data_IF_580920592707
#
_entry.id   IF_580920592707
#
_cell.length_a   1.000
_cell.length_b   1.000
_cell.length_c   1.000
_cell.angle_alpha   90.00
_cell.angle_beta   90.00
_cell.angle_gamma   90.00
#
_symmetry.space_group_name_H-M   'P 1'
#
loop_
_entity.id
_entity.type
_entity.pdbx_description
1 polymer ?
#
# COMPACT_ATOMS: atom_id res chain seq x y z
N UNK A 1 26.57 -4.48 23.67
CA UNK A 1 25.28 -4.82 23.74
C UNK A 1 24.55 -5.91 22.69
N UNK A 2 24.83 -6.97 22.64
CA UNK A 2 24.10 -8.03 21.07
C UNK A 2 23.12 -7.61 21.13
N UNK A 3 22.52 -7.40 19.32
CA UNK A 3 21.36 -7.08 19.06
C UNK A 3 20.27 -8.24 19.03
N UNK A 4 19.08 -8.13 19.52
CA UNK A 4 17.98 -9.35 19.41
C UNK A 4 18.13 -9.02 18.02
N UNK A 5 17.37 -10.80 17.34
CA UNK A 5 17.22 -11.00 16.29
C UNK A 5 15.56 -11.27 15.92
N UNK A 6 15.11 -10.66 14.71
CA UNK A 6 14.17 -11.02 14.51
C UNK A 6 13.57 -11.62 12.99
N UNK A 7 13.07 -12.54 12.79
CA UNK A 7 12.61 -13.15 11.62
C UNK A 7 11.75 -12.77 10.75
N UNK A 8 11.49 -12.19 9.93
CA UNK A 8 10.94 -11.47 9.13
C UNK A 8 10.81 -12.05 7.80
N UNK A 9 9.21 -12.71 7.77
CA UNK A 9 8.91 -13.96 6.67
C UNK A 9 7.90 -13.12 5.79
N UNK A 10 8.47 -12.63 4.69
CA UNK A 10 8.04 -12.05 3.49
C UNK A 10 8.55 -12.39 2.40
N UNK A 11 7.21 -12.31 1.55
CA UNK A 11 7.39 -12.51 -0.09
C UNK A 11 7.74 -11.54 -1.36
N UNK A 12 7.67 -10.51 -0.60
CA UNK A 12 8.11 -9.15 -1.54
C UNK A 12 9.26 -8.88 -0.69
N UNK A 13 10.69 -8.56 -1.78
CA UNK A 13 11.93 -7.89 -0.96
C UNK A 13 12.97 -7.76 -2.30
N UNK A 14 13.83 -6.64 -2.13
CA UNK A 14 14.14 -5.83 -3.40
C UNK A 14 15.04 -7.51 -3.83
N UNK A 15 15.05 -7.33 -5.32
CA UNK A 15 15.11 -6.37 -6.19
C UNK A 15 13.39 -5.94 -6.90
N UNK A 16 12.50 -6.66 -6.01
CA UNK A 16 11.46 -6.14 -6.42
C UNK A 16 10.62 -5.37 -6.02
N UNK A 17 9.87 -4.77 -6.95
CA UNK A 17 9.50 -2.92 -6.47
C UNK A 17 8.19 -2.78 -5.81
N UNK A 18 7.46 -1.52 -6.24
CA UNK A 18 6.25 -1.46 -5.21
C UNK A 18 5.84 -1.40 -4.38
N UNK A 19 4.28 -0.82 -3.76
CA UNK A 19 4.40 -0.51 -1.71
C UNK A 19 4.63 -1.65 -1.04
N UNK A 20 4.25 -2.99 -1.49
CA UNK A 20 4.19 -4.52 -1.34
C UNK A 20 6.03 -4.41 -0.04
N UNK A 21 6.68 -4.10 -0.88
CA UNK A 21 8.32 -4.12 -0.34
C UNK A 21 8.13 -3.16 0.15
N UNK A 22 8.38 -1.73 -0.17
CA UNK A 22 8.54 -0.65 1.10
C UNK A 22 8.60 -0.52 2.25
N UNK A 23 7.30 -1.47 2.93
CA UNK A 23 7.18 -1.04 4.42
C UNK A 23 8.07 -2.11 5.31
N UNK A 24 8.30 -3.17 5.03
CA UNK A 24 9.54 -3.93 5.87
C UNK A 24 11.29 -3.57 5.52
N UNK A 25 11.19 -2.70 3.90
CA UNK A 25 12.85 -2.51 3.62
C UNK A 25 12.92 -1.40 4.41
N UNK A 26 11.90 -0.44 4.73
CA UNK A 26 11.97 0.40 6.02
C UNK A 26 12.72 0.40 7.25
N UNK A 27 11.47 -0.88 7.49
CA UNK A 27 11.86 -1.43 9.13
C UNK A 27 13.03 -1.98 9.09
N UNK A 28 13.47 -2.28 8.12
CA UNK A 28 14.75 -3.79 8.47
C UNK A 28 15.34 -2.45 8.16
N UNK A 29 15.35 -1.08 7.57
CA UNK A 29 16.89 -0.42 7.57
C UNK A 29 16.64 0.28 8.78
N UNK A 30 15.83 0.21 9.60
CA UNK A 30 15.86 1.38 10.80
C UNK A 30 15.88 0.48 12.30
N UNK A 31 15.26 -0.90 11.95
CA UNK A 31 15.36 -1.87 13.25
C UNK A 31 17.06 -1.91 13.82
N UNK A 32 18.17 -1.45 13.00
CA UNK A 32 19.52 -1.86 13.83
C UNK A 32 19.43 -0.49 14.88
N UNK A 33 18.72 0.49 14.51
CA UNK A 33 18.83 1.95 15.34
C UNK A 33 18.38 1.16 16.73
N UNK A 34 17.26 0.61 16.68
CA UNK A 34 16.48 0.57 17.56
C UNK A 34 17.27 -1.04 18.53
N UNK A 35 18.09 -1.76 18.49
CA UNK A 35 18.76 -2.76 18.69
C UNK A 35 18.16 -4.40 18.03
N UNK A 36 17.55 -4.16 17.24
CA UNK A 36 17.26 -5.59 16.54
C UNK A 36 18.08 -5.76 15.18
N UNK A 37 18.11 -7.18 14.73
CA UNK A 37 19.10 -7.52 13.65
C UNK A 37 17.80 -7.86 12.92
N UNK A 38 17.58 -7.71 11.74
CA UNK A 38 16.37 -8.00 11.21
C UNK A 38 17.29 -9.67 10.07
N UNK A 39 16.70 -10.45 9.91
CA UNK A 39 16.69 -11.99 9.70
C UNK A 39 15.46 -12.19 8.83
N UNK A 40 15.78 -11.92 7.06
CA UNK A 40 14.40 -12.08 6.22
C UNK A 40 14.20 -13.01 5.53
N UNK A 41 13.07 -13.95 5.87
CA UNK A 41 13.46 -15.14 4.66
C UNK A 41 12.59 -14.83 3.57
N UNK A 42 12.88 -14.69 2.51
CA UNK A 42 12.25 -14.55 0.97
C UNK A 42 12.52 -15.34 -0.07
N UNK A 43 11.44 -15.49 -1.03
CA UNK A 43 11.59 -16.72 -2.11
C UNK A 43 13.05 -15.82 -3.10
N UNK A 44 13.94 -16.52 -3.64
CA UNK A 44 14.64 -16.21 -4.25
C UNK A 44 14.49 -16.65 -5.75
N UNK A 45 13.06 -16.55 -6.12
CA UNK A 45 12.41 -16.36 -7.69
C UNK A 45 11.24 -15.78 -7.48
N UNK A 46 10.67 -14.56 -6.55
CA UNK A 46 9.57 -14.53 -6.96
C UNK A 46 8.81 -14.00 -8.14
N UNK A 47 7.81 -14.54 -8.16
CA UNK A 47 7.19 -13.46 -9.16
C UNK A 47 7.10 -11.82 -9.25
N UNK A 48 7.84 -10.97 -9.61
CA UNK A 48 8.27 -10.22 -9.84
C UNK A 48 6.97 -9.07 -10.32
N UNK A 49 6.45 -8.27 -10.26
CA UNK A 49 5.29 -7.42 -10.94
C UNK A 49 6.21 -6.19 -11.15
N UNK A 50 7.04 -6.12 -10.54
CA UNK A 50 7.76 -4.32 -10.89
C UNK A 50 9.43 -5.16 -9.99
N UNK A 51 10.10 -3.90 -10.87
CA UNK A 51 11.96 -4.09 -10.56
C UNK A 51 12.24 -2.55 -10.09
N UNK A 52 12.57 -2.71 -8.82
CA UNK A 52 13.13 -1.31 -8.15
C UNK A 52 14.59 -1.77 -7.32
N UNK A 53 15.71 -1.50 -8.23
CA UNK A 53 16.86 -1.74 -7.79
C UNK A 53 17.49 -0.54 -6.95
N UNK A 54 16.87 0.50 -6.58
CA UNK A 54 17.37 1.74 -5.50
C UNK A 54 17.17 0.75 -4.55
N UNK A 55 15.84 0.25 -4.09
CA UNK A 55 15.59 -0.37 -3.02
C UNK A 55 16.86 -1.29 -2.02
N UNK A 56 17.59 -1.91 -3.02
CA UNK A 56 18.59 -2.77 -2.56
C UNK A 56 19.55 -1.89 -1.44
N UNK A 57 20.03 -0.66 -1.83
CA UNK A 57 20.49 0.07 -1.40
C UNK A 57 20.22 0.38 -0.09
N UNK A 58 18.80 0.46 0.37
CA UNK A 58 18.18 0.80 2.08
C UNK A 58 18.44 -0.95 2.83
N UNK A 59 18.76 -1.68 2.31
CA UNK A 59 18.97 -2.99 3.00
C UNK A 59 20.45 -2.67 3.86
N UNK A 60 19.74 -2.79 5.37
CA UNK A 60 21.00 -2.38 6.19
C UNK A 60 22.34 -3.66 6.12
N UNK A 61 23.37 -3.19 6.05
CA UNK A 61 24.37 -4.34 5.92
C UNK A 61 24.69 -5.16 7.32
N UNK A 62 24.05 -5.63 8.17
CA UNK A 62 23.49 -5.92 9.20
C UNK A 62 22.57 -6.93 8.90
N UNK A 63 21.65 -6.93 8.07
CA UNK A 63 20.92 -7.99 7.42
C UNK A 63 20.75 -8.89 6.74
N UNK A 64 20.77 -10.21 8.08
CA UNK A 64 20.77 -12.08 7.13
C UNK A 64 19.67 -11.55 6.28
N UNK A 65 19.95 -12.32 4.85
CA UNK A 65 18.66 -12.58 4.23
C UNK A 65 18.96 -14.08 3.35
N UNK A 66 17.74 -14.78 3.45
CA UNK A 66 17.70 -15.72 3.88
C UNK A 66 16.43 -16.11 1.86
N UNK A 67 17.05 -16.25 1.58
CA UNK A 67 16.67 -16.82 0.25
C UNK A 67 16.58 -18.58 -0.32
N UNK A 68 15.43 -18.64 -0.31
CA UNK A 68 14.99 -20.20 -1.03
C UNK A 68 13.89 -20.28 -2.00
N UNK A 69 14.28 -21.22 -3.14
CA UNK A 69 13.66 -21.26 -4.14
C UNK A 69 11.94 -21.79 -3.57
N UNK A 70 10.98 -20.81 -4.53
CA UNK A 70 9.95 -21.31 -4.66
C UNK A 70 9.09 -22.23 -5.89
N UNK A 71 8.35 -22.27 -5.34
CA UNK A 71 7.49 -23.51 -7.15
C UNK A 71 5.75 -22.61 -6.69
N UNK A 72 6.01 -21.53 -7.93
CA UNK A 72 4.63 -21.15 -8.27
C UNK A 72 3.77 -22.26 -9.26
N UNK A 73 2.59 -22.20 -8.78
CA UNK A 73 1.62 -23.14 -9.82
C UNK A 73 1.36 -22.02 -11.53
N UNK A 74 1.49 -20.92 -11.11
CA UNK A 74 1.23 -19.54 -11.83
C UNK A 74 1.82 -19.97 -13.05
N UNK A 75 3.34 -20.27 -12.99
CA UNK A 75 4.57 -20.26 -13.89
C UNK A 75 4.69 -21.92 -14.47
N UNK A 76 3.96 -22.86 -13.74
CA UNK A 76 3.63 -23.74 -14.59
C UNK A 76 2.74 -23.93 -15.56
N UNK A 77 1.36 -23.02 -15.42
CA UNK A 77 0.44 -22.65 -16.50
C UNK A 77 0.73 -21.63 -17.20
N UNK A 78 1.44 -20.83 -17.05
CA UNK A 78 2.91 -19.92 -18.37
C UNK A 78 3.16 -21.29 -19.08
N UNK A 79 4.08 -21.81 -18.87
CA UNK A 79 5.00 -22.56 -19.65
C UNK A 79 3.99 -23.90 -20.13
N UNK A 80 2.48 -24.37 -19.66
CA UNK A 80 1.81 -24.91 -20.40
C UNK A 80 1.29 -24.25 -21.31
N UNK A 81 0.36 -23.12 -21.33
CA UNK A 81 -0.30 -22.40 -22.64
C UNK A 81 1.06 -21.90 -23.84
N UNK A 82 2.40 -21.43 -23.08
CA UNK A 82 3.44 -20.93 -24.11
C UNK A 82 3.39 -22.32 -24.94
N UNK A 83 3.60 -23.51 -24.27
CA UNK A 83 3.82 -24.91 -25.60
C UNK A 83 2.97 -24.93 -25.91
N UNK A 84 1.50 -24.40 -26.00
CA UNK A 84 0.24 -24.60 -27.06
C UNK A 84 -0.28 -23.59 -27.87
N UNK A 85 0.86 -22.23 -27.80
CA UNK A 85 0.54 -21.63 -28.77
C UNK A 85 -0.03 -19.97 -28.34
N UNK A 86 -0.40 -20.33 -27.12
CA UNK A 86 -1.11 -18.94 -26.87
C UNK A 86 -0.50 -17.93 -26.57
N UNK A 87 -0.61 -16.46 -27.32
CA UNK A 87 -0.24 -14.98 -26.68
C UNK A 87 0.22 -14.72 -25.29
N UNK A 88 1.43 -13.52 -24.94
CA UNK A 88 1.14 -13.17 -23.72
C UNK A 88 -0.01 -12.40 -23.17
N UNK A 89 -1.29 -11.91 -23.97
CA UNK A 89 -2.02 -11.52 -23.50
C UNK A 89 -2.67 -12.05 -22.48
N UNK A 90 -2.84 -13.49 -23.12
CA UNK A 90 -4.27 -14.33 -22.77
C UNK A 90 -3.89 -15.25 -21.16
N UNK A 91 -2.39 -14.76 -21.26
CA UNK A 91 -2.02 -15.34 -19.55
C UNK A 91 -2.12 -14.33 -18.39
N UNK A 92 -2.45 -13.21 -18.58
CA UNK A 92 -2.46 -12.31 -17.98
C UNK A 92 -3.63 -12.54 -17.04
N UNK A 93 -3.80 -13.04 -16.08
CA UNK A 93 -5.20 -13.76 -14.98
C UNK A 93 -5.20 -12.43 -13.90
N UNK A 94 -5.71 -11.52 -14.64
CA UNK A 94 -6.11 -10.27 -13.13
C UNK A 94 -7.56 -10.76 -12.76
N UNK A 95 -7.30 -11.14 -11.30
CA UNK A 95 -9.42 -11.41 -10.99
C UNK A 95 -9.83 -10.11 -11.49
N UNK A 96 -9.51 -8.64 -11.54
CA UNK A 96 -10.28 -7.91 -11.94
C UNK A 96 -10.94 -7.43 -13.01
N UNK A 97 -9.90 -7.89 -13.94
CA UNK A 97 -10.10 -7.32 -15.12
C UNK A 97 -10.94 -8.30 -15.99
N UNK A 98 -12.38 -8.66 -16.17
CA UNK A 98 -13.38 -9.68 -16.13
C UNK A 98 -14.44 -9.38 -17.01
N UNK A 99 -14.44 -8.60 -18.05
CA UNK A 99 -15.71 -8.63 -18.64
C UNK A 99 -15.49 -9.97 -20.01
N UNK A 100 -14.50 -10.40 -20.45
CA UNK A 100 -14.57 -10.66 -21.48
C UNK A 100 -13.85 -12.58 -21.44
N UNK A 101 -13.54 -12.89 -20.28
CA UNK A 101 -13.10 -14.06 -19.90
C UNK A 101 -13.32 -15.26 -20.84
N UNK A 102 -12.48 -16.54 -21.31
CA UNK A 102 -12.98 -17.56 -22.43
C UNK A 102 -13.03 -18.16 -20.87
N UNK A 103 -13.51 -19.63 -21.34
CA UNK A 103 -13.82 -20.45 -20.90
C UNK A 103 -12.94 -21.33 -19.75
N UNK A 104 -11.37 -21.26 -20.39
CA UNK A 104 -10.00 -21.65 -19.55
C UNK A 104 -9.52 -20.96 -18.99
N UNK A 105 -9.88 -19.27 -18.77
CA UNK A 105 -9.37 -18.72 -18.02
C UNK A 105 -10.73 -18.68 -16.38
N UNK A 106 -11.80 -18.79 -17.06
CA UNK A 106 -12.87 -19.29 -15.84
C UNK A 106 -12.51 -20.32 -14.86
N UNK A 107 -11.81 -21.30 -15.62
CA UNK A 107 -11.25 -22.76 -15.35
C UNK A 107 -10.06 -22.18 -14.51
N UNK A 108 -9.45 -21.76 -14.88
CA UNK A 108 -7.82 -21.18 -14.27
C UNK A 108 -8.21 -20.63 -13.04
N UNK A 109 -9.07 -19.62 -13.07
CA UNK A 109 -9.94 -18.81 -11.76
C UNK A 109 -9.84 -19.69 -10.48
N UNK A 110 -11.15 -20.53 -11.21
CA UNK A 110 -11.44 -21.52 -9.96
C UNK A 110 -10.87 -22.59 -9.66
N UNK A 111 -9.82 -23.29 -10.26
CA UNK A 111 -8.77 -23.50 -9.78
C UNK A 111 -7.85 -23.09 -9.05
N UNK A 112 -7.62 -21.71 -9.24
CA UNK A 112 -6.84 -21.02 -8.41
C UNK A 112 -7.82 -20.27 -7.19
N UNK A 113 -8.55 -20.00 -7.33
CA UNK A 113 -9.31 -19.73 -5.82
C UNK A 113 -9.58 -20.87 -5.07
N UNK A 114 -10.08 -22.06 -5.77
CA UNK A 114 -10.29 -23.52 -4.56
C UNK A 114 -9.03 -24.55 -4.18
N UNK A 115 -8.31 -24.41 -5.06
CA UNK A 115 -7.19 -25.58 -5.16
C UNK A 115 -5.90 -24.88 -4.22
N UNK A 116 -5.32 -23.88 -4.87
CA UNK A 116 -4.47 -23.51 -4.06
C UNK A 116 -4.67 -22.21 -2.75
N UNK A 117 -4.65 -22.93 -1.69
CA UNK A 117 -5.17 -22.24 -0.26
C UNK A 117 -3.85 -22.22 0.75
N UNK A 118 -3.95 -20.95 0.93
CA UNK A 118 -4.47 -19.51 1.37
C UNK A 118 -4.16 -18.42 -0.66
N UNK A 119 -3.02 -18.87 -1.19
CA UNK A 119 -2.84 -18.29 -2.08
C UNK A 119 -1.69 -19.46 -3.39
N UNK A 120 -1.70 -19.03 -4.11
CA UNK A 120 -0.73 -19.54 -5.26
C UNK A 120 0.74 -20.24 -4.73
N UNK A 121 0.83 -19.28 -3.16
CA UNK A 121 2.72 -19.30 -2.77
C UNK A 121 2.34 -21.01 -1.54
N UNK A 122 1.06 -21.41 -1.17
CA UNK A 122 0.52 -22.46 -0.59
C UNK A 122 1.95 -23.45 -0.62
N UNK A 123 2.27 -24.15 -1.54
CA UNK A 123 3.15 -25.04 -1.86
C UNK A 123 4.77 -24.65 -0.95
N UNK A 124 4.85 -23.51 -0.75
CA UNK A 124 6.31 -22.88 -0.76
C UNK A 124 6.13 -23.21 1.43
N UNK A 125 4.70 -23.32 2.08
CA UNK A 125 4.38 -23.12 3.67
C UNK A 125 5.59 -24.56 4.35
N UNK A 126 5.25 -25.87 3.66
CA UNK A 126 5.93 -26.57 4.12
C UNK A 126 7.51 -27.35 4.35
N UNK A 127 7.76 -26.84 2.87
CA UNK A 127 9.25 -26.54 2.79
C UNK A 127 10.41 -25.28 3.59
N UNK A 128 9.14 -24.34 3.53
CA UNK A 128 9.77 -22.77 4.52
C UNK A 128 9.86 -22.95 6.08
N UNK A 129 8.65 -23.84 6.81
CA UNK A 129 8.85 -24.45 8.17
C UNK A 129 9.48 -25.23 8.14
N UNK A 130 10.01 -26.29 7.51
CA UNK A 130 11.41 -27.15 7.74
C UNK A 130 13.00 -26.68 7.31
N UNK A 131 12.79 -26.24 6.49
CA UNK A 131 14.01 -25.01 6.55
C UNK A 131 14.34 -24.14 7.24
N UNK A 132 13.29 -23.62 7.75
CA UNK A 132 13.41 -22.23 8.91
C UNK A 132 13.94 -23.11 10.21
N UNK A 133 12.89 -23.94 10.42
CA UNK A 133 13.01 -24.86 11.97
C UNK A 133 14.44 -25.18 12.14
N UNK A 134 15.42 -25.89 11.05
CA UNK A 134 16.43 -26.61 11.07
C UNK A 134 17.73 -24.75 11.23
N UNK A 135 17.59 -23.97 10.64
CA UNK A 135 17.65 -22.75 10.38
C UNK A 135 18.32 -22.41 12.07
N UNK A 136 16.80 -22.04 12.78
CA UNK A 136 16.75 -21.66 13.60
C UNK A 136 17.70 -22.38 15.03
N UNK A 137 17.29 -23.39 14.72
CA UNK A 137 17.70 -24.45 15.72
C UNK A 137 19.42 -24.20 15.95
N UNK A 138 20.09 -23.59 14.49
CA UNK A 138 21.45 -23.60 14.36
C UNK A 138 21.89 -21.50 14.95
N UNK A 139 20.96 -20.89 14.49
CA UNK A 139 20.91 -19.68 14.33
C UNK A 139 20.02 -19.02 15.28
N UNK A 140 19.63 -18.71 16.56
CA UNK A 140 18.46 -18.69 17.26
C UNK A 140 18.19 -16.95 17.09
N UNK A 141 16.67 -17.13 17.03
CA UNK A 141 16.03 -15.66 16.96
C UNK A 141 14.91 -15.35 18.19
N UNK A 142 14.89 -13.96 18.73
CA UNK A 142 14.20 -13.92 19.60
C UNK A 142 12.38 -13.64 19.48
N UNK A 143 12.10 -13.48 17.87
CA UNK A 143 10.94 -13.08 17.73
C UNK A 143 11.23 -13.71 16.14
N UNK A 144 9.46 -13.87 15.83
CA UNK A 144 9.31 -14.37 13.93
C UNK A 144 8.14 -13.38 13.99
N UNK A 145 8.15 -12.78 12.69
CA UNK A 145 6.91 -11.86 11.88
C UNK A 145 6.66 -12.31 10.75
N UNK A 146 5.83 -12.42 10.82
CA UNK A 146 4.61 -12.59 8.80
C UNK A 146 4.31 -11.57 8.41
N UNK A 147 4.55 -11.42 7.15
CA UNK A 147 3.59 -10.19 7.04
C UNK A 147 2.92 -10.95 5.50
N UNK A 148 1.78 -10.13 4.99
CA UNK A 148 1.11 -10.68 4.41
C UNK A 148 0.18 -9.06 3.88
N UNK A 149 -0.46 -9.63 2.76
CA UNK A 149 -0.53 -10.50 1.45
C UNK A 149 0.80 -10.49 0.72
N UNK A 150 1.04 -12.58 0.37
CA UNK A 150 0.74 -13.33 0.43
C UNK A 150 0.31 -13.95 1.71
N UNK A 151 -1.02 -14.35 1.97
CA UNK A 151 -1.59 -15.13 3.45
C UNK A 151 -0.80 -16.26 3.94
N UNK A 152 0.17 -17.11 2.79
CA UNK A 152 1.05 -18.01 3.12
C UNK A 152 1.83 -17.55 4.02
N UNK A 153 2.20 -16.61 3.82
CA UNK A 153 3.32 -15.82 4.95
C UNK A 153 2.85 -16.31 6.22
N UNK A 154 1.77 -15.95 6.54
CA UNK A 154 1.53 -16.02 7.76
C UNK A 154 1.10 -17.53 8.69
N UNK A 155 0.60 -18.30 7.22
CA UNK A 155 0.37 -20.11 7.26
C UNK A 155 2.06 -20.47 8.31
N UNK A 156 3.02 -19.75 7.38
CA UNK A 156 4.91 -19.94 7.47
C UNK A 156 5.10 -20.03 9.21
N UNK A 157 4.54 -18.23 9.17
CA UNK A 157 4.56 -17.84 10.84
C UNK A 157 4.00 -18.45 12.06
N UNK A 158 2.75 -19.14 11.63
CA UNK A 158 1.92 -19.94 12.52
C UNK A 158 2.32 -20.79 12.73
N UNK A 159 2.49 -21.74 11.81
CA UNK A 159 3.14 -23.28 12.48
C UNK A 159 4.58 -23.39 12.92
N UNK A 160 5.51 -22.14 12.28
CA UNK A 160 6.82 -22.27 13.20
C UNK A 160 6.52 -21.79 14.47
N UNK A 161 6.09 -20.85 14.78
CA UNK A 161 5.60 -20.34 16.28
C UNK A 161 5.21 -21.40 16.82
N UNK A 162 3.88 -22.19 16.35
CA UNK A 162 3.52 -23.53 17.17
C UNK A 162 4.68 -24.52 17.68
N UNK A 163 5.94 -24.78 16.72
CA UNK A 163 6.76 -25.76 16.36
C UNK A 163 8.62 -25.04 17.25
N UNK A 164 8.32 -24.10 17.66
CA UNK A 164 9.38 -23.78 18.13
C UNK A 164 8.82 -22.87 19.37
N UNK A 165 7.48 -22.42 19.74
CA UNK A 165 7.28 -21.68 20.79
C UNK A 165 7.57 -20.41 20.86
N UNK A 166 8.16 -19.99 19.95
CA UNK A 166 8.73 -18.58 19.88
C UNK A 166 7.49 -17.52 19.49
N UNK A 167 7.69 -16.32 19.96
CA UNK A 167 6.61 -15.07 19.81
C UNK A 167 6.81 -14.72 18.44
N UNK A 168 5.30 -14.46 18.04
CA UNK A 168 4.97 -14.03 16.86
C UNK A 168 4.40 -12.76 16.01
N UNK A 169 4.47 -12.55 15.40
CA UNK A 169 3.67 -10.96 15.14
C UNK A 169 3.12 -11.29 13.54
N UNK A 170 2.03 -11.29 13.76
CA UNK A 170 1.12 -11.47 12.50
C UNK A 170 0.75 -10.00 11.83
N UNK A 171 1.71 -9.62 10.63
CA UNK A 171 1.34 -8.10 10.15
C UNK A 171 1.00 -8.30 9.57
N UNK A 172 -0.50 -7.84 9.52
CA UNK A 172 -1.42 -7.63 7.95
C UNK A 172 -1.76 -6.23 7.43
N UNK A 173 -1.49 -6.05 6.48
CA UNK A 173 -0.80 -4.78 5.37
C UNK A 173 -2.41 -4.43 4.72
N UNK A 174 -3.46 -5.40 4.63
CA UNK A 174 -4.50 -6.13 4.40
C UNK A 174 -5.56 -7.02 4.69
N UNK A 175 -6.86 -6.49 5.28
CA UNK A 175 -7.67 -7.77 5.82
C UNK A 175 -7.40 -9.29 4.56
N UNK A 176 -7.63 -9.71 5.26
CA UNK A 176 -7.46 -11.29 4.31
C UNK A 176 -8.97 -11.76 3.90
N UNK A 177 -9.82 -11.85 4.19
CA UNK A 177 -10.94 -12.03 3.69
C UNK A 177 -11.92 -10.87 3.57
N UNK A 178 -11.58 -9.60 3.97
CA UNK A 178 -12.72 -8.26 3.68
C UNK A 178 -11.24 -7.79 2.23
N UNK A 179 -10.70 -8.35 1.52
CA UNK A 179 -10.13 -7.52 0.89
C UNK A 179 -11.05 -7.59 -0.53
N UNK A 180 -11.24 -6.10 -1.16
CA UNK A 180 -11.77 -6.07 -2.09
C UNK A 180 -11.80 -6.94 -3.40
N UNK A 181 -10.57 -8.25 -3.83
CA UNK A 181 -10.59 -9.20 -4.80
C UNK A 181 -10.84 -10.23 -4.37
N UNK A 182 -11.50 -10.61 -3.39
CA UNK A 182 -11.31 -11.83 -2.45
C UNK A 182 -13.17 -12.13 -3.17
N UNK A 183 -14.24 -11.25 -3.16
CA UNK A 183 -15.54 -11.73 -4.00
C UNK A 183 -15.13 -12.10 -5.19
N UNK A 184 -14.09 -11.63 -5.80
CA UNK A 184 -13.89 -11.79 -7.74
C UNK A 184 -13.30 -13.28 -7.56
N UNK A 185 -12.70 -14.00 -6.47
CA UNK A 185 -12.01 -15.69 -6.90
C UNK A 185 -12.53 -16.52 -6.48
N UNK A 186 -13.98 -16.57 -7.01
CA UNK A 186 -14.94 -17.04 -7.80
C UNK A 186 -14.97 -18.80 -6.63
N UNK A 187 -14.88 -18.19 -5.56
CA UNK A 187 -14.54 -19.57 -4.64
C UNK A 187 -16.23 -20.04 -4.02
N UNK A 188 -16.00 -21.32 -3.83
CA UNK A 188 -16.96 -22.70 -3.27
C UNK A 188 -17.43 -21.63 -2.26
N UNK A 189 -18.69 -21.90 -1.19
CA UNK A 189 -18.81 -21.92 -0.22
C UNK A 189 -17.98 -22.46 0.85
N UNK A 190 -17.66 -23.70 0.10
CA UNK A 190 -16.63 -24.88 1.58
C UNK A 190 -15.10 -23.52 1.35
N UNK A 191 -14.50 -23.75 0.36
CA UNK A 191 -13.35 -22.30 0.50
C UNK A 191 -13.73 -21.12 1.18
N UNK A 192 -14.55 -20.43 0.85
CA UNK A 192 -14.59 -18.91 1.75
C UNK A 192 -14.49 -19.47 3.12
N UNK A 193 -15.68 -20.39 3.49
CA UNK A 193 -15.45 -20.89 5.11
C UNK A 193 -14.18 -21.21 5.39
N UNK A 194 -13.14 -21.79 4.75
CA UNK A 194 -11.97 -22.81 5.06
C UNK A 194 -11.29 -21.29 5.05
N UNK A 195 -11.33 -20.21 4.37
CA UNK A 195 -10.60 -18.76 5.01
C UNK A 195 -10.90 -18.42 5.58
N UNK A 196 -12.04 -17.75 5.91
CA UNK A 196 -12.74 -17.52 7.57
C UNK A 196 -11.63 -17.85 8.52
N UNK A 197 -11.90 -19.58 8.70
CA UNK A 197 -11.54 -20.01 9.63
C UNK A 197 -9.77 -20.05 9.43
N UNK A 198 -8.94 -20.10 8.92
CA UNK A 198 -7.27 -19.82 8.39
C UNK A 198 -7.19 -18.46 9.11
N UNK A 199 -8.15 -17.46 8.67
CA UNK A 199 -7.62 -15.77 9.31
C UNK A 199 -7.72 -16.42 10.50
N UNK A 200 -9.16 -16.52 11.11
CA UNK A 200 -9.36 -16.83 12.73
C UNK A 200 -8.43 -17.12 13.12
N UNK A 201 -7.68 -18.46 12.92
CA UNK A 201 -6.51 -19.06 13.40
C UNK A 201 -5.37 -18.55 13.63
N UNK A 202 -4.80 -17.28 12.58
CA UNK A 202 -4.19 -16.77 12.33
C UNK A 202 -4.03 -15.66 13.57
N UNK A 203 -5.31 -15.08 13.16
CA UNK A 203 -5.53 -13.87 14.57
C UNK A 203 -5.16 -14.74 15.76
N UNK A 204 -5.75 -15.45 16.11
CA UNK A 204 -5.57 -16.16 17.65
C UNK A 204 -4.26 -17.14 17.76
N UNK A 205 -3.80 -16.88 16.97
CA UNK A 205 -2.40 -18.02 16.95
C UNK A 205 -1.52 -16.99 17.25
N UNK A 206 -1.52 -15.84 16.84
CA UNK A 206 -0.57 -15.22 16.67
C UNK A 206 -0.08 -14.21 18.18
N UNK A 207 1.11 -14.01 18.75
CA UNK A 207 1.31 -13.24 20.18
C UNK A 207 0.93 -11.79 20.38
N UNK A 208 0.80 -11.47 19.04
CA UNK A 208 0.50 -10.10 18.85
C UNK A 208 -0.16 -9.85 16.97
N UNK A 209 -1.09 -9.01 16.66
CA UNK A 209 -1.29 -8.93 15.17
C UNK A 209 -1.02 -7.11 15.09
N UNK A 210 -0.56 -7.23 13.68
CA UNK A 210 -0.33 -5.54 13.40
C UNK A 210 -1.72 -5.39 12.56
N UNK A 211 -2.22 -4.39 12.27
CA UNK A 211 -2.98 -3.37 11.73
C UNK A 211 -2.59 -2.02 10.65
N UNK A 212 -2.60 -1.88 9.51
CA UNK A 212 -1.97 -1.03 9.02
C UNK A 212 -3.49 0.18 9.13
N UNK A 213 -4.50 -0.06 9.23
CA UNK A 213 -5.67 1.01 9.39
C UNK A 213 -6.79 1.00 10.32
N UNK A 214 -6.82 2.18 10.93
CA UNK A 214 -7.60 1.95 12.76
C UNK A 214 -9.31 0.98 12.36
N UNK A 215 -9.63 1.18 10.28
CA UNK A 215 -10.93 0.35 10.82
C UNK A 215 -10.47 -1.42 10.62
N UNK A 216 -9.48 -1.15 10.13
CA UNK A 216 -8.86 -2.96 10.20
C UNK A 216 -8.21 -3.55 11.04
N UNK A 217 -8.17 -2.48 12.09
CA UNK A 217 -7.51 -2.94 13.82
C UNK A 217 -9.11 -2.88 14.42
N UNK A 218 -9.83 -1.97 14.52
CA UNK A 218 -11.11 -2.31 15.03
C UNK A 218 -11.89 -3.94 14.81
N UNK A 219 -12.12 -3.68 13.40
CA UNK A 219 -12.36 -5.24 12.86
C UNK A 219 -11.40 -6.33 13.43
N UNK A 220 -10.07 -6.27 13.59
CA UNK A 220 -9.79 -7.81 14.16
C UNK A 220 -9.88 -7.48 15.90
N UNK A 221 -10.02 -6.64 16.16
CA UNK A 221 -10.17 -6.83 17.71
C UNK A 221 -11.93 -7.20 18.09
N UNK A 222 -12.74 -7.29 16.88
CA UNK A 222 -13.90 -8.32 16.98
C UNK A 222 -13.68 -9.72 16.94
N UNK A 223 -12.65 -9.72 16.29
CA UNK A 223 -12.51 -10.97 15.89
C UNK A 223 -11.63 -12.24 16.51
N UNK A 224 -10.37 -11.57 17.69
CA UNK A 224 -10.07 -12.15 18.37
C UNK A 224 -9.44 -11.61 19.75
N UNK A 225 -9.18 -11.89 20.82
CA UNK A 225 -8.83 -11.80 21.86
C UNK A 225 -6.92 -11.55 21.71
N UNK A 226 -6.50 -11.65 21.43
CA UNK A 226 -5.24 -11.03 20.47
C UNK A 226 -4.83 -9.85 20.33
N UNK A 227 -3.71 -9.42 20.85
CA UNK A 227 -3.49 -7.92 21.24
C UNK A 227 -3.24 -7.34 19.99
N UNK A 228 -4.46 -6.41 19.06
CA UNK A 228 -3.73 -5.65 17.34
C UNK A 228 -3.77 -4.31 18.05
N UNK A 229 -2.35 -4.06 17.55
CA UNK A 229 -1.59 -3.08 17.39
C UNK A 229 -1.93 -2.00 15.96
N UNK A 230 -2.17 -0.68 16.47
CA UNK A 230 -2.10 -0.23 14.87
C UNK A 230 -0.59 0.48 14.64
N UNK A 231 0.25 -0.05 13.70
CA UNK A 231 0.94 0.11 13.14
C UNK A 231 0.91 0.71 11.60
N UNK A 232 0.51 1.68 10.95
CA UNK A 232 0.64 2.32 9.58
C UNK A 232 1.68 2.11 9.02
N UNK A 233 1.13 2.44 7.46
CA UNK A 233 2.13 2.79 6.52
C UNK A 233 2.79 3.97 7.04
N UNK A 234 3.59 4.95 6.34
CA UNK A 234 4.10 6.29 6.51
C UNK A 234 4.96 6.32 5.21
N UNK A 235 5.91 7.52 5.83
CA UNK A 235 7.23 8.23 4.82
C UNK A 235 8.53 8.29 5.21
N UNK A 236 8.95 7.88 4.59
CA UNK A 236 10.66 8.05 5.12
C UNK A 236 10.83 9.67 4.94
N UNK A 237 11.41 9.99 6.31
CA UNK A 237 11.81 11.45 6.34
C UNK A 237 13.36 12.01 5.17
N UNK A 238 13.99 10.67 4.75
CA UNK A 238 14.95 10.96 4.08
C UNK A 238 14.95 11.12 2.98
N UNK A 239 13.40 10.96 2.00
CA UNK A 239 12.80 11.63 1.25
C UNK A 239 12.51 12.86 0.53
N UNK A 240 12.37 13.50 1.85
CA UNK A 240 11.70 14.83 2.18
C UNK A 240 12.84 15.98 2.57
N UNK A 241 14.45 15.48 2.56
CA UNK A 241 15.32 16.75 2.97
C UNK A 241 16.24 18.26 2.49
N UNK A 242 14.95 17.95 1.47
CA UNK A 242 15.51 19.25 0.76
C UNK A 242 14.73 20.20 2.09
N UNK A 243 15.93 21.61 1.86
CA UNK A 243 15.15 22.96 2.35
C UNK A 243 13.63 22.65 2.40
N UNK A 244 13.11 23.40 4.06
CA UNK A 244 11.66 23.63 4.34
C UNK A 244 11.28 24.58 3.17
N UNK A 245 10.11 23.58 2.60
CA UNK A 245 9.34 24.23 0.95
C UNK A 245 9.20 25.65 1.26
N UNK A 246 9.08 26.19 2.53
CA UNK A 246 8.61 27.21 2.85
C UNK A 246 9.19 28.88 2.00
N UNK A 247 10.83 28.39 1.97
CA UNK A 247 11.12 28.87 1.84
C UNK A 247 11.85 28.63 0.31
N UNK A 248 11.66 27.94 0.02
CA UNK A 248 12.47 27.85 -1.95
C UNK A 248 11.19 28.53 -2.60
N UNK A 249 10.15 29.19 -2.37
CA UNK A 249 8.57 29.83 -3.20
C UNK A 249 8.62 31.02 -2.50
N UNK A 250 9.72 32.09 -2.32
CA UNK A 250 9.05 33.33 -1.90
C UNK A 250 8.18 34.15 -2.78
N UNK A 251 7.45 33.64 -3.35
CA UNK A 251 6.43 34.03 -4.30
C UNK A 251 4.98 33.54 -4.73
N UNK A 252 4.08 33.89 -5.03
CA UNK A 252 2.50 32.98 -4.99
C UNK A 252 2.92 32.11 -6.21
N UNK A 253 2.90 30.92 -6.07
CA UNK A 253 3.56 30.53 -7.32
C UNK A 253 1.87 31.03 -8.50
N UNK A 254 2.79 30.96 -9.96
CA UNK A 254 1.92 31.54 -10.51
C UNK A 254 0.48 30.65 -10.97
N UNK A 255 1.12 29.49 -11.02
CA UNK A 255 0.21 28.17 -11.68
C UNK A 255 -0.37 27.59 -10.55
N UNK A 256 -2.24 27.03 -10.37
CA UNK A 256 -2.62 26.39 -9.61
C UNK A 256 -2.18 24.84 -9.98
N UNK A 257 -1.78 23.91 -9.23
CA UNK A 257 -1.48 22.78 -9.49
C UNK A 257 -2.37 21.69 -9.15
N UNK A 258 -3.12 21.18 -9.41
CA UNK A 258 -3.62 20.09 -8.68
C UNK A 258 -3.04 18.88 -9.50
N UNK A 259 -2.31 17.81 -8.64
CA UNK A 259 -0.78 16.85 -8.64
C UNK A 259 -1.81 15.64 -8.16
N UNK A 260 -1.75 14.21 -8.93
CA UNK A 260 -2.22 13.09 -8.50
C UNK A 260 -0.50 12.35 -8.96
N UNK A 261 -0.12 11.14 -7.65
CA UNK A 261 1.15 10.59 -8.19
C UNK A 261 0.26 9.14 -7.90
N UNK A 262 1.24 8.45 -8.82
CA UNK A 262 1.58 6.69 -8.81
C UNK A 262 0.57 6.14 -9.92
N UNK A 263 -0.19 5.41 -9.37
CA UNK A 263 -1.17 4.58 -10.22
C UNK A 263 -2.60 5.12 -10.17
N UNK A 264 -3.21 5.34 -10.85
CA UNK A 264 -4.57 5.91 -11.32
C UNK A 264 -5.57 4.89 -12.19
N UNK A 265 -6.57 4.49 -11.26
CA UNK A 265 -7.24 3.66 -12.38
C UNK A 265 -8.57 4.11 -12.58
N UNK A 266 -8.86 3.31 -13.80
CA UNK A 266 -10.54 3.90 -14.15
C UNK A 266 -11.08 3.95 -12.94
N UNK A 267 -11.41 2.68 -12.06
CA UNK A 267 -12.37 2.67 -10.97
C UNK A 267 -12.22 3.89 -9.75
N UNK A 268 -11.31 4.64 -9.73
CA UNK A 268 -10.85 5.54 -9.17
C UNK A 268 -11.52 7.19 -9.96
N UNK A 269 -11.47 7.11 -11.16
CA UNK A 269 -11.53 8.26 -11.66
C UNK A 269 -12.88 9.23 -10.87
N UNK A 270 -12.85 10.43 -10.67
CA UNK A 270 -13.60 11.38 -9.99
C UNK A 270 -14.22 12.28 -10.97
N UNK A 271 -14.84 11.74 -11.94
CA UNK A 271 -15.75 12.34 -13.10
C UNK A 271 -16.15 13.71 -12.74
N UNK A 272 -17.04 14.00 -11.19
CA UNK A 272 -17.52 14.71 -10.86
C UNK A 272 -16.14 15.94 -10.46
N UNK A 273 -15.12 15.31 -10.02
CA UNK A 273 -14.29 16.45 -10.20
C UNK A 273 -13.49 17.44 -11.34
N UNK A 274 -13.29 16.61 -12.43
CA UNK A 274 -13.76 17.09 -13.61
C UNK A 274 -14.49 18.21 -14.66
N UNK A 275 -16.10 17.95 -14.38
CA UNK A 275 -16.85 18.74 -14.13
C UNK A 275 -16.76 19.76 -13.75
N UNK A 276 -16.31 19.80 -12.29
CA UNK A 276 -16.20 21.48 -11.47
C UNK A 276 -15.36 22.28 -11.90
N UNK A 277 -14.08 21.40 -12.17
CA UNK A 277 -12.93 22.09 -12.98
C UNK A 277 -13.60 23.03 -14.03
N UNK A 278 -13.98 22.38 -15.36
CA UNK A 278 -14.09 22.60 -16.66
C UNK A 278 -15.40 24.07 -16.08
N UNK A 279 -16.55 23.97 -15.83
CA UNK A 279 -17.40 24.82 -15.29
C UNK A 279 -16.45 25.95 -14.68
N UNK A 280 -15.48 25.77 -13.50
CA UNK A 280 -14.73 26.88 -12.84
C UNK A 280 -14.13 27.38 -13.95
N UNK A 281 -13.37 26.82 -15.06
CA UNK A 281 -12.39 27.35 -16.00
C UNK A 281 -13.19 28.25 -17.12
N UNK A 282 -14.64 27.72 -17.41
CA UNK A 282 -15.60 28.50 -17.98
C UNK A 282 -15.99 30.04 -17.42
N UNK A 283 -16.38 29.90 -15.98
CA UNK A 283 -16.96 31.00 -15.23
C UNK A 283 -15.28 31.94 -15.08
N UNK A 284 -14.57 31.58 -14.99
CA UNK A 284 -12.98 32.36 -14.29
C UNK A 284 -11.86 32.15 -15.25
N UNK A 285 -12.19 33.25 -16.57
CA UNK A 285 -10.66 33.31 -17.34
C UNK A 285 -9.34 32.53 -16.87
N UNK A 286 -8.96 33.54 -15.46
CA UNK A 286 -7.60 33.59 -14.53
C UNK A 286 -7.19 32.05 -13.97
N UNK A 287 -8.85 31.62 -13.25
CA UNK A 287 -8.67 30.11 -13.05
C UNK A 287 -8.25 29.30 -14.09
N UNK A 288 -8.66 29.05 -15.08
CA UNK A 288 -8.40 28.56 -16.56
C UNK A 288 -7.05 28.71 -16.56
N UNK A 289 -6.56 29.85 -17.39
CA UNK A 289 -5.41 30.21 -17.49
C UNK A 289 -3.87 29.50 -16.66
N UNK A 290 -4.34 29.53 -15.48
CA UNK A 290 -3.36 29.06 -14.19
C UNK A 290 -3.65 27.89 -14.05
N UNK A 291 -4.74 26.79 -14.34
CA UNK A 291 -4.67 25.19 -14.13
C UNK A 291 -3.73 24.55 -14.35
N UNK A 292 -3.27 23.87 -13.64
CA UNK A 292 -2.69 22.77 -14.09
C UNK A 292 -2.90 21.29 -13.51
N UNK A 293 -3.26 20.37 -14.57
CA UNK A 293 -3.87 18.99 -13.99
C UNK A 293 -2.25 18.04 -14.11
N UNK A 294 -1.90 17.49 -13.36
CA UNK A 294 -0.40 17.07 -13.11
C UNK A 294 -0.80 15.36 -12.66
N UNK A 295 -0.23 14.84 -13.94
CA UNK A 295 -0.70 12.91 -13.31
C UNK A 295 0.82 12.48 -13.87
N UNK A 296 1.44 12.31 -12.39
CA UNK A 296 2.74 11.26 -12.56
C UNK A 296 2.34 9.93 -12.25
N UNK A 297 2.63 8.93 -13.36
CA UNK A 297 2.99 7.63 -13.19
C UNK A 297 1.93 7.11 -14.11
N UNK A 298 1.33 6.13 -13.73
CA UNK A 298 0.62 5.34 -14.99
C UNK A 298 -0.85 5.48 -14.73
N UNK A 299 -1.17 6.08 -15.08
CA UNK A 299 -2.54 6.92 -15.72
C UNK A 299 -3.58 6.20 -16.59
N UNK A 300 -4.94 5.47 -16.04
CA UNK A 300 -5.98 5.10 -16.93
C UNK A 300 -5.97 5.59 -18.10
N UNK A 301 -5.96 5.54 -19.33
CA UNK A 301 -6.76 5.57 -20.67
C UNK A 301 -8.02 6.43 -19.99
N UNK A 302 -9.28 5.88 -19.57
CA UNK A 302 -10.42 6.34 -19.31
C UNK A 302 -10.35 7.93 -18.61
N UNK A 303 -9.15 7.89 -18.06
CA UNK A 303 -9.18 8.58 -17.01
C UNK A 303 -9.08 10.05 -17.93
N UNK A 304 -7.42 9.69 -18.43
CA UNK A 304 -7.37 10.86 -19.64
C UNK A 304 -8.69 11.70 -20.62
N UNK A 305 -9.10 10.38 -21.02
CA UNK A 305 -10.26 10.86 -21.81
C UNK A 305 -11.32 12.02 -21.14
N UNK A 306 -11.82 11.14 -19.83
CA UNK A 306 -12.79 11.88 -18.75
C UNK A 306 -12.50 13.85 -19.02
N UNK A 307 -10.78 13.72 -18.89
CA UNK A 307 -10.88 15.35 -18.60
C UNK A 307 -10.47 15.67 -19.54
N UNK A 308 -10.60 15.21 -21.01
CA UNK A 308 -10.51 16.02 -22.33
C UNK A 308 -11.88 16.30 -22.80
N UNK A 309 -12.75 15.11 -22.41
CA UNK A 309 -14.09 15.09 -22.53
C UNK A 309 -14.46 16.41 -21.57
N UNK A 310 -14.39 16.60 -20.38
CA UNK A 310 -14.53 18.06 -19.43
C UNK A 310 -14.06 19.14 -19.79
N UNK A 311 -13.44 19.24 -21.14
CA UNK A 311 -12.87 20.52 -22.01
C UNK A 311 -11.29 20.74 -21.16
N UNK A 312 -10.70 20.31 -20.45
CA UNK A 312 -9.44 20.37 -19.69
C UNK A 312 -8.37 19.98 -20.72
N UNK A 313 -8.44 19.86 -21.49
CA UNK A 313 -7.06 19.37 -22.50
C UNK A 313 -5.66 20.15 -22.35
N UNK A 314 -6.16 21.79 -22.33
CA UNK A 314 -5.28 22.17 -22.62
C UNK A 314 -4.26 22.70 -20.72
N UNK A 315 -5.12 21.74 -19.88
CA UNK A 315 -4.56 22.22 -18.47
C UNK A 315 -4.12 20.79 -17.86
N UNK A 316 -4.37 19.97 -19.11
CA UNK A 316 -3.78 18.14 -18.56
C UNK A 316 -2.15 17.77 -18.67
N UNK A 317 -1.58 17.68 -17.84
CA UNK A 317 -0.22 17.67 -17.90
C UNK A 317 0.36 16.07 -17.33
N UNK A 318 -0.09 15.18 -18.60
CA UNK A 318 0.50 13.59 -18.32
C UNK A 318 1.41 13.78 -18.14
N UNK A 319 2.17 13.64 -17.08
CA UNK A 319 4.01 13.50 -16.95
C UNK A 319 4.43 11.97 -17.08
N UNK A 320 3.64 11.04 -17.11
CA UNK A 320 3.96 9.89 -16.95
C UNK A 320 4.57 9.19 -15.31
N UNK A 321 5.60 8.28 -16.03
CA UNK A 321 6.61 7.56 -14.83
C UNK A 321 7.79 8.69 -14.49
N UNK A 322 7.74 9.02 -13.49
CA UNK A 322 9.08 9.68 -12.73
C UNK A 322 9.72 8.91 -11.84
N UNK A 323 11.09 8.96 -11.90
CA UNK A 323 12.02 8.61 -10.62
C UNK A 323 10.96 8.88 -9.23
N UNK A 324 11.04 8.36 -8.31
CA UNK A 324 10.61 8.32 -6.86
C UNK A 324 10.50 9.91 -6.10
N UNK A 325 12.13 10.26 -6.19
CA UNK A 325 12.62 11.92 -6.20
C UNK A 325 11.87 13.14 -6.39
N UNK A 326 11.99 12.58 -7.86
CA UNK A 326 11.23 13.29 -8.58
C UNK A 326 9.61 13.58 -8.61
N UNK A 327 9.23 12.21 -8.73
CA UNK A 327 7.43 12.47 -7.99
C UNK A 327 7.31 12.74 -6.70
N UNK A 328 8.61 12.80 -5.78
CA UNK A 328 8.16 13.76 -4.37
C UNK A 328 8.23 15.30 -4.91
N UNK A 329 9.28 15.34 -5.46
CA UNK A 329 9.72 17.24 -6.09
C UNK A 329 8.36 17.60 -6.43
N UNK A 330 7.67 16.87 -7.46
CA UNK A 330 6.13 17.20 -7.83
C UNK A 330 5.26 17.46 -7.21
N UNK A 331 5.33 16.56 -5.77
CA UNK A 331 4.08 16.38 -4.91
C UNK A 331 4.62 17.74 -3.86
N UNK A 332 5.14 18.25 -3.81
CA UNK A 332 6.22 19.06 -2.83
C UNK A 332 5.26 20.76 -3.58
N UNK A 333 5.50 20.70 -5.36
CA UNK A 333 4.91 22.06 -5.70
C UNK A 333 3.49 22.07 -5.99
N UNK A 334 2.60 21.09 -5.52
CA UNK A 334 1.50 20.94 -6.08
C UNK A 334 0.88 22.13 -5.25
N UNK A 335 -0.13 22.53 -5.85
CA UNK A 335 -1.16 23.71 -4.52
C UNK A 335 -2.31 22.71 -3.98
N UNK A 336 -2.38 21.31 -4.76
CA UNK A 336 -3.69 20.92 -4.43
C UNK A 336 -2.91 19.10 -4.68
N UNK A 337 -3.06 18.01 -3.78
CA UNK A 337 -3.03 16.57 -4.22
C UNK A 337 -4.03 16.15 -4.27
N UNK A 338 -4.62 15.48 -4.86
CA UNK A 338 -5.41 14.60 -5.09
C UNK A 338 -5.32 12.99 -4.80
N UNK A 339 -6.17 12.30 -4.13
CA UNK A 339 -6.39 11.19 -3.56
C UNK A 339 -7.78 10.21 -3.53
N UNK A 340 -8.18 10.17 -5.06
CA UNK A 340 -9.10 9.28 -5.15
C UNK A 340 -9.33 7.97 -4.80
N UNK A 341 -9.97 7.73 -4.12
CA UNK A 341 -10.24 5.89 -3.66
C UNK A 341 -11.01 4.65 -4.92
N UNK A 342 -10.94 4.41 -4.65
CA UNK A 342 -12.29 2.95 -5.80
C UNK A 342 -13.63 3.29 -4.83
N UNK A 343 -15.02 3.10 -5.51
CA UNK A 343 -15.97 3.41 -4.82
C UNK A 343 -16.53 2.25 -4.07
N UNK A 344 -15.69 0.85 -4.35
CA UNK A 344 -15.96 -0.09 -3.46
C UNK A 344 -16.18 0.12 -1.71
N UNK A 345 -16.70 -0.86 -1.27
CA UNK A 345 -17.19 -0.17 -0.10
C UNK A 345 -15.57 -0.73 1.13
N UNK A 346 -15.42 -1.57 0.37
CA UNK A 346 -14.07 -2.74 1.32
C UNK A 346 -12.77 -1.56 1.17
N UNK A 347 -12.74 -0.29 0.17
CA UNK A 347 -11.86 1.27 0.21
C UNK A 347 -11.94 1.69 1.81
N UNK A 348 -12.94 1.41 2.14
CA UNK A 348 -13.36 2.29 3.14
C UNK A 348 -12.77 2.52 4.44
N UNK A 349 -12.17 0.69 4.36
CA UNK A 349 -10.59 0.63 5.39
C UNK A 349 -9.31 0.89 4.72
N UNK A 350 -9.04 1.54 3.77
CA UNK A 350 -7.62 1.38 2.79
C UNK A 350 -7.19 2.52 3.34
N UNK A 351 -5.70 2.29 3.48
CA UNK A 351 -4.93 3.81 3.56
C UNK A 351 -3.97 3.74 2.48
N UNK A 352 -3.97 4.06 1.09
CA UNK A 352 -2.97 4.37 0.40
C UNK A 352 -1.96 4.69 0.96
N UNK A 353 -0.88 4.24 0.51
CA UNK A 353 1.17 4.54 0.74
C UNK A 353 1.59 5.96 0.39
N UNK A 354 0.60 6.17 -0.72
CA UNK A 354 1.10 8.13 -1.05
C UNK A 354 0.58 8.73 0.07
N UNK A 355 -0.70 8.37 0.83
CA UNK A 355 -1.27 9.38 1.78
C UNK A 355 -0.51 9.90 2.37
N UNK A 356 0.38 9.23 2.53
CA UNK A 356 1.66 9.15 3.89
C UNK A 356 2.75 10.58 3.29
N UNK A 357 3.47 10.37 2.29
CA UNK A 357 4.00 11.07 1.20
C UNK A 357 3.21 12.36 0.48
N UNK A 358 2.06 12.59 0.58
CA UNK A 358 1.57 13.34 0.42
C UNK A 358 1.16 14.19 1.47
N UNK A 359 0.93 13.93 3.00
CA UNK A 359 1.44 14.59 4.28
C UNK A 359 2.44 14.92 4.73
N UNK A 360 3.45 14.21 4.49
CA UNK A 360 5.30 14.94 4.43
C UNK A 360 5.16 15.69 3.20
N UNK A 361 4.82 16.21 1.85
CA UNK A 361 5.02 17.04 1.32
C UNK A 361 4.24 18.32 1.94
N UNK A 362 3.60 18.32 2.64
CA UNK A 362 3.51 19.78 3.58
C UNK A 362 1.92 20.43 2.42
N UNK A 363 1.32 19.60 1.71
CA UNK A 363 0.08 20.37 0.61
C UNK A 363 -1.00 19.85 0.99
N UNK A 364 -2.31 20.67 1.07
CA UNK A 364 -3.43 20.79 0.76
C UNK A 364 -3.57 18.90 0.38
N UNK A 365 -4.75 18.43 1.04
CA UNK A 365 -4.96 17.18 0.40
C UNK A 365 -6.58 16.94 0.33
N UNK A 366 -7.25 16.49 -1.22
CA UNK A 366 -8.31 16.39 -1.54
C UNK A 366 -8.49 14.81 -1.69
N UNK A 367 -9.08 14.09 -0.47
CA UNK A 367 -9.53 12.76 -0.33
C UNK A 367 -10.68 12.52 -1.39
N UNK A 368 -11.02 11.75 -2.50
CA UNK A 368 -12.72 11.20 -2.61
C UNK A 368 -12.53 10.02 -2.85
N UNK A 369 -13.81 10.02 -1.36
CA UNK A 369 -13.87 8.31 -0.96
C UNK A 369 -15.33 8.32 0.21
N UNK A 370 -14.91 7.61 0.71
CA UNK A 370 -15.83 7.48 2.03
C UNK A 370 -15.34 8.58 2.99
N UNK A 371 -16.50 9.27 3.52
CA UNK A 371 -16.01 10.36 4.41
C UNK A 371 -16.01 9.99 6.34
N UNK A 372 -16.76 8.76 5.63
CA UNK A 372 -16.28 8.11 7.33
C UNK A 372 -15.09 7.11 7.11
N UNK A 373 -14.37 7.02 6.62
CA UNK A 373 -13.49 6.19 5.73
C UNK A 373 -12.27 6.26 6.57
N UNK A 374 -11.33 5.52 6.82
CA UNK A 374 -9.51 5.26 7.48
C UNK A 374 -8.97 7.06 6.90
N UNK A 375 -9.19 6.81 5.30
CA UNK A 375 -8.57 8.15 5.17
C UNK A 375 -9.03 9.68 5.47
N UNK A 376 -10.13 9.32 5.77
CA UNK A 376 -10.88 10.66 5.90
C UNK A 376 -10.55 10.80 7.56
N UNK A 377 -10.37 10.11 8.45
CA UNK A 377 -9.92 9.95 9.83
C UNK A 377 -8.14 10.34 10.02
N UNK A 378 -7.39 10.04 8.97
CA UNK A 378 -6.01 10.36 8.81
C UNK A 378 -6.21 12.11 8.45
N UNK A 379 -6.92 12.52 7.44
CA UNK A 379 -6.85 13.93 7.02
C UNK A 379 -7.73 14.69 8.16
N UNK A 380 -8.56 14.41 8.64
CA UNK A 380 -9.23 15.09 9.67
C UNK A 380 -8.06 15.57 10.85
N UNK A 381 -7.32 14.30 11.36
CA UNK A 381 -6.50 14.33 12.62
C UNK A 381 -5.46 15.03 12.47
N UNK A 382 -4.21 15.23 11.37
CA UNK A 382 -3.60 15.87 10.62
C UNK A 382 -3.73 17.26 9.97
N UNK A 383 -5.11 17.41 9.70
CA UNK A 383 -5.74 18.86 9.36
C UNK A 383 -5.12 18.96 7.88
N UNK A 384 -4.53 17.74 7.56
CA UNK A 384 -4.01 17.73 5.85
C UNK A 384 -4.51 18.35 4.65
N UNK A 385 -6.37 17.88 5.11
CA UNK A 385 -6.90 18.33 3.85
C UNK A 385 -8.57 17.62 4.64
N UNK A 386 -9.39 17.18 3.64
CA UNK A 386 -10.68 16.75 3.29
C UNK A 386 -10.89 15.41 2.94
N UNK A 387 -12.21 14.81 2.95
CA UNK A 387 -12.06 13.58 1.75
C UNK A 387 -13.80 13.82 1.53
N UNK A 388 -14.26 14.32 0.38
CA UNK A 388 -15.58 14.45 -0.35
C UNK A 388 -15.88 12.95 -1.09
N UNK A 389 -17.37 13.00 -0.72
CA UNK A 389 -17.81 11.71 -1.53
C UNK A 389 -17.77 12.11 -3.27
N UNK A 390 -17.95 11.04 -4.20
CA UNK A 390 -17.07 10.87 -5.39
C UNK A 390 -18.87 11.76 -5.60
N UNK A 391 -19.73 12.01 -5.71
CA UNK A 391 -21.08 12.82 -6.23
C UNK A 391 -21.65 13.91 -5.40
N UNK A 392 -20.65 14.26 -4.43
CA UNK A 392 -20.62 15.58 -4.18
C UNK A 392 -20.17 16.72 -4.76
N UNK A 393 -20.84 17.38 -5.57
CA UNK A 393 -20.31 18.45 -6.47
C UNK A 393 -20.49 19.67 -6.21
N UNK A 394 -21.04 19.93 -4.99
CA UNK A 394 -21.68 21.60 -4.83
C UNK A 394 -20.39 21.38 -3.28
N UNK A 395 -19.94 20.47 -2.45
CA UNK A 395 -19.12 20.27 -1.63
C UNK A 395 -17.40 20.43 -2.70
N UNK A 396 -17.28 19.54 -3.57
CA UNK A 396 -16.00 19.68 -4.17
C UNK A 396 -15.73 21.46 -5.03
N UNK A 397 -17.16 21.90 -5.51
CA UNK A 397 -16.68 23.07 -5.58
C UNK A 397 -16.67 24.32 -4.61
N UNK A 398 -17.17 24.21 -3.80
CA UNK A 398 -16.48 24.99 -2.34
C UNK A 398 -15.12 25.04 -1.80
N UNK A 399 -14.63 23.74 -2.13
CA UNK A 399 -13.30 23.33 -1.71
C UNK A 399 -11.94 24.01 -2.76
N UNK A 400 -12.84 23.69 -3.90
CA UNK A 400 -11.57 24.16 -4.84
C UNK A 400 -11.54 25.50 -5.32
N UNK A 401 -12.86 26.11 -5.51
CA UNK A 401 -12.91 27.43 -4.68
C UNK A 401 -12.37 28.69 -3.70
N UNK A 402 -12.24 27.65 -2.64
CA UNK A 402 -11.81 27.60 -0.78
C UNK A 402 -10.33 27.82 -1.57
N UNK A 403 -9.48 26.68 -1.95
CA UNK A 403 -7.79 26.43 -2.31
C UNK A 403 -7.71 27.62 -3.30
N UNK A 404 -8.34 28.17 -4.15
CA UNK A 404 -8.39 28.84 -5.26
C UNK A 404 -7.95 30.34 -4.81
N UNK A 405 -8.71 30.49 -3.93
CA UNK A 405 -8.86 31.88 -3.10
C UNK A 405 -7.45 32.12 -2.39
N UNK A 406 -7.54 31.15 -1.74
CA UNK A 406 -6.41 30.99 -0.73
C UNK A 406 -4.86 31.09 -1.66
N UNK A 407 -4.64 30.29 -2.81
CA UNK A 407 -3.80 30.06 -3.40
C UNK A 407 -3.15 31.53 -4.32
N UNK A 408 -4.49 32.30 -4.61
CA UNK A 408 -3.93 33.84 -4.72
C UNK A 408 -3.65 34.45 -3.90
N UNK A 409 -3.82 34.62 -2.62
CA UNK A 409 -3.44 35.05 -1.45
C UNK A 409 -2.18 34.75 -1.09
N UNK A 410 -1.65 33.65 -1.55
CA UNK A 410 -0.34 32.92 -1.16
C UNK A 410 -0.89 32.41 0.42
N UNK A 411 -2.07 32.12 0.70
CA UNK A 411 -2.31 31.72 2.12
C UNK A 411 -2.61 29.99 2.06
N UNK A 412 -2.17 29.14 0.91
CA UNK A 412 -2.81 27.82 1.02
C UNK A 412 -1.77 26.93 1.82
N UNK A 413 -2.01 27.45 2.60
CA UNK A 413 -0.95 26.19 3.69
C UNK A 413 -1.36 24.83 3.84
N UNK A 414 -0.54 24.20 3.64
CA UNK A 414 -0.44 22.77 4.37
C UNK A 414 -0.86 22.16 5.75
N UNK A 415 -1.00 21.12 5.88
CA UNK A 415 -0.83 20.37 7.01
C UNK A 415 -0.49 21.54 8.37
N UNK A 416 -1.17 20.99 9.66
CA UNK A 416 -1.21 21.99 11.05
C UNK A 416 -0.96 21.25 12.01
N UNK A 417 -1.22 19.53 11.78
CA UNK A 417 -1.09 18.46 12.58
C UNK A 417 0.10 17.70 12.92
N UNK A 418 0.21 17.38 13.55
CA UNK A 418 1.84 16.26 14.17
C UNK A 418 1.46 15.30 13.09
N UNK A 419 2.35 15.34 11.60
CA UNK A 419 2.48 13.96 11.49
C UNK A 419 3.83 12.84 11.65
N UNK A 420 4.87 13.47 12.30
CA UNK A 420 5.74 12.45 12.82
C UNK A 420 5.55 11.04 13.61
N UNK A 421 4.28 10.81 13.79
CA UNK A 421 3.60 9.37 14.42
C UNK A 421 4.03 8.71 13.11
N UNK A 422 3.59 9.37 11.93
CA UNK A 422 3.89 8.87 10.58
C UNK A 422 4.98 7.96 9.66
N UNK A 423 5.78 8.80 10.39
CA UNK A 423 7.26 8.87 9.87
C UNK A 423 8.11 7.14 10.50
N UNK A 424 8.76 6.66 8.83
CA UNK A 424 9.43 5.44 9.39
C UNK A 424 9.89 5.42 10.49
N UNK A 425 10.73 6.02 10.80
CA UNK A 425 11.79 6.08 12.28
C UNK A 425 10.81 5.83 13.22
N UNK A 426 10.19 6.70 13.44
CA UNK A 426 9.08 6.42 14.65
C UNK A 426 8.20 5.59 14.65
N UNK A 427 7.41 5.22 13.37
CA UNK A 427 6.87 3.28 13.62
C UNK A 427 7.71 2.36 13.61
N UNK A 428 9.14 2.65 12.93
CA UNK A 428 10.15 1.61 13.55
C UNK A 428 10.29 1.46 15.04
N UNK A 429 10.26 2.54 15.93
CA UNK A 429 10.43 2.38 17.14
C UNK A 429 9.36 1.77 17.68
N UNK A 430 8.09 2.25 17.26
CA UNK A 430 6.86 1.50 17.99
C UNK A 430 6.97 0.49 17.49
N UNK A 431 7.34 -0.48 16.20
CA UNK A 431 7.48 -1.74 15.88
C UNK A 431 8.71 -2.04 17.22
N UNK A 432 9.76 -1.56 17.20
CA UNK A 432 10.34 -2.15 18.30
C UNK A 432 10.37 -2.63 19.38
N UNK A 433 9.69 -1.51 20.14
CA UNK A 433 8.63 -1.35 21.53
C UNK A 433 8.03 -2.48 21.37
N UNK A 434 7.34 -2.92 20.54
CA UNK A 434 6.11 -4.30 20.22
C UNK A 434 7.21 -5.21 20.65
N UNK A 435 7.79 -5.27 19.34
CA UNK A 435 9.13 -6.53 19.85
C UNK A 435 9.54 -6.72 21.45
N UNK A 436 9.84 -5.42 21.72
CA UNK A 436 10.78 -5.72 23.26
C UNK A 436 9.44 -6.23 24.83
N UNK A 437 8.36 -5.62 24.04
CA UNK A 437 6.64 -6.22 24.61
C UNK A 437 7.02 -7.43 25.10
N UNK A 438 7.15 -8.16 23.65
CA UNK A 438 6.58 -9.81 23.73
C UNK A 438 8.29 -10.64 24.05
N UNK A 439 9.04 -10.17 23.92
CA UNK A 439 10.19 -10.82 24.21
C UNK A 439 11.22 -10.53 25.59
N UNK A 440 10.27 -9.28 26.75
CA UNK A 440 10.60 -9.25 27.92
C UNK A 440 10.19 -10.49 28.49
N UNK A 441 11.21 -11.59 29.13
CA UNK A 441 11.01 -12.23 30.37
C UNK A 441 10.42 -11.58 31.37
N UNK A 442 8.93 -12.54 31.80
CA UNK A 442 8.73 -12.31 33.05
C UNK A 442 9.71 -12.66 34.32
#
# INVERSE_FOLDING_TARGET
MFMKRVLIISYYWPPTGGSGVQRWVKFAKYLPSEGWQPVIYTPENPEQLAVDASLEAEVPAVAEVLKRRIVEPYELYKKVLRRSGHSKEAVEVNPVNAQNKSMLQKIAMWVRGNLFRPDPRCLWIGPSVRYLKKYLAEHPVDLIVSTGPPQSMHMIGLRLAQETGLPWIADFRDPWTKIFYFKHLQMTRATERWHKKMEKKVLDGATAVVAVSPLVQQEFQTMTQTPVELITNGFDECDFHAEPFAMAYGGPAIDFCITHTGLFAADGNPTVLWDVLSEKCKADAEFRKHLKINLIGKTDEQILKAICDAGLEENLMNMGYLEHARAIDEQRKASLLILPLRKEPEYKAVLPGKLFEYLASWRPVLGIGQTDGAMSMILQDTKAGIVLEWEDKDAMRRYVDECWEKHLKGELKATEGDISRFSRINLTRRMAQLFDRLTAHP
#
